data_IF_833757622014
#
_entry.id   IF_833757622014
#
_cell.length_a   1.000
_cell.length_b   1.000
_cell.length_c   1.000
_cell.angle_alpha   90.00
_cell.angle_beta   90.00
_cell.angle_gamma   90.00
#
_symmetry.space_group_name_H-M   'P 1'
#
loop_
_entity.id
_entity.type
_entity.pdbx_description
1 polymer ?
#
# COMPACT_ATOMS: atom_id res chain seq x y z
N UNK A 1 -26.41 5.30 -8.45
CA UNK A 1 -25.74 4.31 -7.03
C UNK A 1 -23.91 4.37 -7.02
N UNK A 2 -23.45 4.79 -8.00
CA UNK A 2 -22.01 4.66 -7.10
C UNK A 2 -21.46 6.02 -6.87
N UNK A 3 -22.27 6.88 -6.92
CA UNK A 3 -22.27 8.34 -6.50
C UNK A 3 -22.65 8.26 -5.15
N UNK A 4 -23.50 7.68 -4.59
CA UNK A 4 -24.27 7.61 -3.16
C UNK A 4 -23.03 6.77 -2.29
N UNK A 5 -22.34 5.80 -3.12
CA UNK A 5 -21.51 4.99 -2.25
C UNK A 5 -20.42 5.42 -2.22
N UNK A 6 -19.48 6.50 -2.91
CA UNK A 6 -18.49 7.13 -2.87
C UNK A 6 -18.75 8.08 -1.58
N UNK A 7 -19.81 8.83 -1.45
CA UNK A 7 -20.13 10.09 -1.01
C UNK A 7 -20.16 9.21 0.59
N UNK A 8 -20.69 8.06 0.92
CA UNK A 8 -20.93 7.41 2.03
C UNK A 8 -19.89 6.47 2.62
N UNK A 9 -18.73 6.65 1.50
CA UNK A 9 -17.22 6.32 2.12
C UNK A 9 -16.65 7.08 2.76
N UNK A 10 -16.51 8.32 1.68
CA UNK A 10 -15.86 9.68 1.82
C UNK A 10 -16.23 10.11 3.35
N UNK A 11 -17.63 10.52 3.58
CA UNK A 11 -18.08 10.73 5.10
C UNK A 11 -17.75 9.68 6.49
N UNK A 12 -17.15 8.55 5.73
CA UNK A 12 -16.96 7.27 6.58
C UNK A 12 -15.19 7.44 7.03
N UNK A 13 -14.46 7.98 6.05
CA UNK A 13 -13.51 8.10 5.96
C UNK A 13 -13.49 9.44 6.51
N UNK A 14 -13.63 10.45 6.64
CA UNK A 14 -13.71 11.65 7.27
C UNK A 14 -13.71 11.23 8.96
N UNK A 15 -15.04 10.53 9.18
CA UNK A 15 -14.94 10.22 10.64
C UNK A 15 -14.06 9.38 11.42
N UNK A 16 -13.82 8.30 10.59
CA UNK A 16 -12.98 7.52 11.41
C UNK A 16 -11.39 7.30 11.21
N UNK A 17 -10.72 8.40 10.28
CA UNK A 17 -9.47 8.90 9.82
C UNK A 17 -9.22 10.15 9.81
N UNK A 18 -10.23 11.08 9.55
CA UNK A 18 -10.18 12.56 10.01
C UNK A 18 -9.64 13.10 8.60
N UNK A 19 -9.01 14.33 8.33
CA UNK A 19 -8.91 15.23 7.12
C UNK A 19 -7.18 15.45 7.52
N UNK A 20 -6.75 14.91 8.29
CA UNK A 20 -5.04 15.17 7.91
C UNK A 20 -4.23 14.33 7.47
N UNK A 21 -3.15 13.85 8.57
CA UNK A 21 -2.19 13.00 8.01
C UNK A 21 -2.39 11.50 8.18
N UNK A 22 -3.44 10.98 8.91
CA UNK A 22 -3.70 9.88 8.87
C UNK A 22 -4.71 9.21 7.77
N UNK A 23 -5.44 10.28 7.12
CA UNK A 23 -5.98 10.04 5.58
C UNK A 23 -5.48 10.06 5.02
N UNK A 24 -4.62 10.92 4.79
CA UNK A 24 -3.68 10.93 3.40
C UNK A 24 -2.45 9.62 3.59
N UNK A 25 -2.19 9.07 4.65
CA UNK A 25 -1.04 7.98 4.88
C UNK A 25 -2.43 6.57 4.39
N UNK A 26 -3.48 6.39 4.86
CA UNK A 26 -4.27 5.93 4.06
C UNK A 26 -4.51 5.97 2.85
N UNK A 27 -5.15 7.10 2.25
CA UNK A 27 -5.33 7.00 0.96
C UNK A 27 -3.91 6.82 0.15
N UNK A 28 -3.00 7.43 0.76
CA UNK A 28 -1.57 7.04 -0.74
C UNK A 28 -1.13 5.51 -0.63
N UNK A 29 -1.81 4.71 0.98
CA UNK A 29 -1.57 3.11 0.69
C UNK A 29 -2.63 2.82 -0.57
N UNK A 30 -3.85 3.11 0.15
CA UNK A 30 -5.07 2.59 -1.16
C UNK A 30 -4.49 2.61 -2.45
N UNK A 31 -4.20 3.96 -2.93
CA UNK A 31 -3.55 4.93 -4.56
C UNK A 31 -2.86 3.59 -4.87
N UNK A 32 -1.53 3.14 -4.13
CA UNK A 32 -0.55 2.52 -4.75
C UNK A 32 -1.02 0.95 -4.62
N UNK A 33 -2.16 0.51 -3.57
CA UNK A 33 -2.35 -0.83 -3.87
C UNK A 33 -3.19 -0.81 -5.24
N UNK A 34 -4.20 0.53 -5.65
CA UNK A 34 -4.82 0.46 -6.94
C UNK A 34 -4.25 0.64 -8.30
N UNK A 35 -2.98 0.99 -8.34
CA UNK A 35 -2.10 0.94 -9.16
C UNK A 35 -1.29 -0.19 -9.56
N UNK A 36 -1.42 -1.01 -8.65
CA UNK A 36 -0.51 -2.59 -8.31
C UNK A 36 -1.69 -3.08 -9.38
N UNK A 37 -2.94 -2.94 -9.05
CA UNK A 37 -4.28 -3.71 -9.42
C UNK A 37 -4.37 -3.75 -11.05
N UNK A 38 -4.15 -1.66 -11.27
CA UNK A 38 -4.42 -1.42 -12.57
C UNK A 38 -2.72 -1.80 -13.41
N UNK A 39 -1.96 -2.37 -12.80
CA UNK A 39 -0.82 -2.83 -13.82
C UNK A 39 -0.84 -4.41 -13.94
N UNK A 40 -1.29 -4.68 -13.25
CA UNK A 40 -1.97 -6.09 -13.37
C UNK A 40 -3.16 -6.52 -14.16
N UNK A 41 -3.54 -5.81 -14.08
CA UNK A 41 -4.94 -5.71 -15.57
C UNK A 41 -4.02 -5.80 -16.71
N UNK A 42 -2.81 -5.43 -17.24
CA UNK A 42 -2.23 -5.33 -18.31
C UNK A 42 -1.32 -6.41 -18.65
N UNK A 43 -1.30 -7.46 -17.58
CA UNK A 43 -0.12 -8.61 -17.79
C UNK A 43 -1.07 -9.74 -18.69
N UNK A 44 -0.58 -10.31 -19.62
CA UNK A 44 -0.83 -11.02 -20.37
C UNK A 44 -0.26 -12.04 -20.61
N UNK A 45 0.52 -12.43 -20.17
CA UNK A 45 1.63 -13.74 -20.06
C UNK A 45 0.85 -14.40 -18.34
N UNK A 46 0.28 -15.45 -18.64
CA UNK A 46 -0.87 -16.03 -18.04
C UNK A 46 0.33 -16.75 -16.29
N UNK A 47 0.81 -17.38 -16.33
CA UNK A 47 2.55 -17.41 -15.52
C UNK A 47 3.00 -16.12 -14.97
N UNK A 48 3.29 -14.88 -15.47
CA UNK A 48 3.68 -13.53 -14.94
C UNK A 48 2.47 -12.98 -14.09
N UNK A 49 1.11 -13.23 -14.55
CA UNK A 49 -0.37 -12.67 -14.36
C UNK A 49 -0.11 -13.63 -12.78
N UNK A 50 -0.52 -14.80 -12.49
CA UNK A 50 -0.62 -15.50 -11.51
C UNK A 50 0.57 -15.37 -10.00
N UNK A 51 1.74 -15.17 -10.60
CA UNK A 51 2.80 -14.64 -9.42
C UNK A 51 2.40 -13.40 -9.26
N UNK A 52 2.15 -12.46 -9.98
CA UNK A 52 2.06 -11.16 -9.32
C UNK A 52 0.79 -10.50 -8.73
N UNK A 53 -0.11 -11.99 -9.31
CA UNK A 53 -1.89 -11.93 -8.54
C UNK A 53 -1.11 -12.42 -6.93
N UNK A 54 -0.59 -13.38 -6.76
CA UNK A 54 -0.49 -13.77 -5.26
C UNK A 54 -0.13 -12.76 -4.49
N UNK A 55 1.12 -11.84 -4.94
CA UNK A 55 1.66 -10.64 -4.46
C UNK A 55 0.43 -9.80 -4.22
N UNK A 56 -0.55 -9.47 -5.21
CA UNK A 56 -1.67 -8.16 -5.16
C UNK A 56 -2.46 -9.06 -3.57
N UNK A 57 -2.78 -9.74 -3.65
CA UNK A 57 -3.70 -10.61 -2.68
C UNK A 57 -3.04 -10.67 -1.13
N UNK A 58 -1.88 -10.44 -1.19
CA UNK A 58 -0.92 -10.23 0.18
C UNK A 58 -0.74 -8.72 0.43
N UNK A 59 -1.20 -8.07 -0.62
CA UNK A 59 -0.70 -6.40 -0.11
C UNK A 59 -2.07 -6.16 -0.15
N UNK A 60 -3.06 -6.63 -0.95
CA UNK A 60 -4.62 -6.28 -0.32
C UNK A 60 -4.88 -6.32 0.96
N UNK A 61 -4.57 -7.37 1.30
CA UNK A 61 -5.23 -7.83 2.67
C UNK A 61 -3.83 -7.01 3.75
N UNK A 62 -3.40 -5.98 3.42
CA UNK A 62 -2.77 -5.14 4.25
C UNK A 62 -3.35 -3.63 4.52
N UNK A 63 -4.77 -3.86 3.48
CA UNK A 63 -5.38 -2.31 3.59
C UNK A 63 -6.11 -2.14 4.72
N UNK A 64 -6.82 -3.29 5.16
CA UNK A 64 -7.96 -3.07 6.09
C UNK A 64 -6.91 -3.10 7.91
N UNK A 65 -5.23 -3.25 7.70
CA UNK A 65 -4.83 -3.16 9.17
C UNK A 65 -4.34 -1.72 8.46
N UNK A 66 -3.59 -1.05 7.49
CA UNK A 66 -3.19 0.08 7.71
C UNK A 66 -4.50 0.63 7.79
N UNK A 67 -5.55 0.80 7.52
CA UNK A 67 -6.92 1.37 8.06
C UNK A 67 -6.84 1.83 9.59
N UNK A 68 -6.88 0.32 10.14
CA UNK A 68 -6.81 0.53 11.71
C UNK A 68 -6.08 0.95 12.11
N UNK A 69 -4.66 1.25 11.86
CA UNK A 69 -3.85 1.91 12.75
C UNK A 69 -3.55 3.23 12.79
N UNK A 70 -4.36 3.45 11.35
CA UNK A 70 -4.57 5.20 11.26
C UNK A 70 -5.60 5.44 12.23
N UNK A 71 -6.88 4.27 12.06
CA UNK A 71 -7.80 4.83 12.96
C UNK A 71 -7.77 5.08 13.94
N UNK A 72 -6.78 4.14 14.78
CA UNK A 72 -6.33 4.03 16.10
C UNK A 72 -5.45 5.30 16.35
N UNK A 73 -4.42 5.62 15.49
CA UNK A 73 -3.51 6.73 15.87
C UNK A 73 -4.48 8.09 15.77
N UNK A 74 -5.08 7.95 14.68
CA UNK A 74 -6.21 9.05 14.61
C UNK A 74 -6.93 9.18 15.93
N UNK A 75 -7.51 8.01 16.80
CA UNK A 75 -8.46 8.46 17.47
C UNK A 75 -7.47 8.82 19.29
N UNK A 76 -6.05 8.93 19.32
CA UNK A 76 -4.82 8.98 20.25
C UNK A 76 -4.26 10.37 20.12
N UNK A 77 -4.23 11.26 18.55
CA UNK A 77 -4.01 12.04 18.03
C UNK A 77 -4.86 12.59 17.08
N UNK A 78 -5.94 13.01 17.38
CA UNK A 78 -6.54 13.78 16.54
C UNK A 78 -6.16 14.66 15.42
N UNK A 79 -6.57 14.58 14.04
CA UNK A 79 -5.48 14.90 12.92
C UNK A 79 -6.31 15.73 11.83
N UNK A 80 -6.07 16.58 11.74
CA UNK A 80 -7.11 17.57 10.54
C UNK A 80 -6.10 18.33 9.96
N UNK A 81 -4.96 18.13 10.21
CA UNK A 81 -3.96 19.13 9.25
C UNK A 81 -2.49 18.15 8.82
N UNK A 82 -1.14 19.00 8.67
CA UNK A 82 -0.24 18.01 8.41
C UNK A 82 0.92 18.44 9.65
N UNK A 83 0.34 18.07 10.88
CA UNK A 83 0.97 18.18 11.75
C UNK A 83 1.48 16.56 12.08
N UNK A 84 2.83 16.30 12.63
CA UNK A 84 3.32 14.87 12.55
C UNK A 84 3.47 14.91 14.18
N UNK A 85 2.34 14.12 15.51
CA UNK A 85 2.70 13.89 16.38
C UNK A 85 4.23 13.22 16.81
N UNK A 86 4.88 13.73 18.40
CA UNK A 86 5.80 12.69 18.44
C UNK A 86 5.91 11.91 18.89
N UNK A 87 6.83 10.70 19.29
CA UNK A 87 7.11 9.33 20.41
C UNK A 87 6.52 8.86 18.89
N UNK A 88 5.96 7.30 19.63
CA UNK A 88 5.39 6.45 18.95
C UNK A 88 4.65 6.45 17.92
N UNK A 89 3.74 7.56 18.03
CA UNK A 89 2.64 8.29 16.54
C UNK A 89 3.87 8.75 15.68
N UNK A 90 4.81 8.96 16.12
CA UNK A 90 5.76 9.80 14.67
C UNK A 90 6.22 8.47 14.36
N UNK A 91 6.63 7.18 15.00
CA UNK A 91 6.85 6.40 14.17
C UNK A 91 6.28 5.13 13.52
N UNK A 92 4.89 5.23 13.79
CA UNK A 92 3.79 4.55 13.04
C UNK A 92 3.73 5.56 11.58
N UNK A 93 3.64 6.76 11.99
CA UNK A 93 3.69 7.74 10.50
C UNK A 93 4.33 7.07 9.64
N UNK A 94 6.11 6.92 10.01
CA UNK A 94 7.26 7.11 9.12
C UNK A 94 7.10 5.97 8.63
N UNK A 95 6.09 4.62 9.62
CA UNK A 95 6.36 3.32 8.75
C UNK A 95 5.30 2.86 8.20
N UNK A 96 4.51 3.73 8.35
CA UNK A 96 3.28 3.77 7.27
C UNK A 96 3.41 4.57 5.99
N UNK A 97 4.31 5.48 6.15
CA UNK A 97 4.75 6.14 4.52
C UNK A 97 5.24 5.87 3.90
N UNK A 98 6.58 4.68 4.68
CA UNK A 98 7.72 4.11 4.44
C UNK A 98 6.67 2.93 3.62
N UNK A 99 5.86 2.43 3.92
CA UNK A 99 5.08 0.93 3.17
C UNK A 99 4.45 1.93 1.95
N UNK A 100 3.77 2.92 1.66
CA UNK A 100 3.22 3.28 0.94
C UNK A 100 4.07 3.72 -0.38
N UNK A 101 5.33 4.14 0.45
CA UNK A 101 6.26 4.21 -0.68
C UNK A 101 6.92 2.91 -1.39
N UNK A 102 7.19 2.00 -0.41
CA UNK A 102 7.56 0.69 -0.80
C UNK A 102 6.62 -0.14 -1.63
N UNK A 103 5.00 0.15 -1.70
CA UNK A 103 4.21 -0.43 -2.29
C UNK A 103 4.25 0.36 -3.66
N UNK A 104 4.52 1.79 -3.74
CA UNK A 104 4.30 2.42 -5.07
C UNK A 104 5.36 1.99 -5.83
N UNK A 105 6.61 1.09 -5.23
CA UNK A 105 8.09 0.92 -6.19
C UNK A 105 7.87 -0.63 -6.69
N UNK A 106 6.80 -1.09 -5.82
CA UNK A 106 6.35 -2.53 -6.16
C UNK A 106 5.48 -2.79 -7.57
N UNK A 107 4.51 -1.86 -7.06
CA UNK A 107 3.78 -1.22 -8.74
C UNK A 107 4.80 -1.12 -9.75
N UNK A 108 5.80 0.19 -9.52
CA UNK A 108 6.35 0.33 -10.68
C UNK A 108 7.46 -0.67 -10.99
N UNK A 109 7.80 -2.01 -10.32
CA UNK A 109 8.81 -3.21 -10.23
C UNK A 109 7.59 -3.91 -11.58
N UNK A 110 6.35 -4.22 -11.09
CA UNK A 110 5.51 -4.88 -11.87
C UNK A 110 5.46 -4.46 -13.72
N UNK A 111 5.47 -2.78 -13.23
CA UNK A 111 4.63 -2.00 -14.27
C UNK A 111 6.07 -2.33 -15.90
N UNK A 112 7.44 -2.06 -15.05
CA UNK A 112 8.74 -2.16 -16.05
C UNK A 112 8.61 -3.95 -16.45
N UNK A 113 8.28 -4.80 -15.91
CA UNK A 113 8.12 -6.30 -16.08
C UNK A 113 7.82 -5.91 -17.77
N UNK A 114 6.36 -5.65 -17.74
CA UNK A 114 5.46 -5.79 -19.16
C UNK A 114 6.05 -4.45 -20.22
N UNK A 115 6.45 -3.79 -19.81
CA UNK A 115 6.87 -2.50 -20.69
C UNK A 115 7.92 -2.63 -21.27
N UNK A 116 9.03 -3.42 -20.84
CA UNK A 116 10.24 -3.74 -21.28
C UNK A 116 10.44 -4.86 -22.50
N UNK A 117 10.81 -4.26 -23.85
CA UNK A 117 10.97 -5.35 -24.95
C UNK A 117 11.29 -6.44 -24.91
N UNK A 118 12.44 -6.69 -23.96
CA UNK A 118 13.67 -7.48 -24.00
C UNK A 118 13.29 -8.32 -23.14
N UNK A 119 11.86 -8.45 -22.28
CA UNK A 119 12.25 -9.37 -21.34
C UNK A 119 11.16 -10.62 -21.94
N UNK A 120 10.43 -10.62 -22.81
CA UNK A 120 9.54 -11.73 -23.64
C UNK A 120 10.82 -13.01 -23.55
N UNK A 121 12.34 -12.76 -23.93
CA UNK A 121 12.98 -13.89 -25.37
C UNK A 121 13.93 -14.24 -23.65
N UNK A 122 14.29 -13.73 -22.79
CA UNK A 122 14.87 -14.30 -21.80
C UNK A 122 14.37 -14.70 -20.32
N UNK A 123 13.76 -15.82 -20.39
CA UNK A 123 13.12 -16.70 -19.29
C UNK A 123 13.83 -16.09 -17.72
N UNK A 124 15.10 -16.50 -17.57
CA UNK A 124 16.17 -15.54 -16.55
C UNK A 124 15.61 -14.35 -16.12
N UNK A 125 15.18 -13.19 -17.01
CA UNK A 125 15.35 -11.66 -16.93
C UNK A 125 13.14 -11.91 -15.85
N UNK A 126 12.42 -12.68 -16.35
CA UNK A 126 11.26 -12.59 -15.95
C UNK A 126 11.66 -12.81 -14.39
N UNK A 127 11.72 -13.71 -14.31
CA UNK A 127 12.22 -14.87 -12.57
C UNK A 127 12.55 -13.19 -11.66
N UNK A 128 13.92 -12.85 -12.70
CA UNK A 128 14.27 -12.03 -11.72
C UNK A 128 13.86 -10.84 -11.39
N UNK A 129 12.85 -10.00 -12.29
CA UNK A 129 12.04 -8.88 -12.06
C UNK A 129 10.76 -9.74 -11.26
N UNK A 130 10.44 -10.63 -11.09
CA UNK A 130 9.10 -11.39 -10.30
C UNK A 130 9.79 -11.37 -8.93
N UNK A 131 10.70 -11.70 -8.51
CA UNK A 131 11.90 -11.31 -7.84
C UNK A 131 11.88 -10.30 -7.05
N UNK A 132 12.15 -9.31 -7.31
CA UNK A 132 12.41 -7.45 -7.23
C UNK A 132 10.73 -7.34 -7.03
N UNK A 133 9.95 -7.36 -7.58
CA UNK A 133 8.24 -6.78 -7.16
C UNK A 133 8.16 -7.87 -5.64
N UNK A 134 8.52 -8.69 -5.30
CA UNK A 134 8.55 -9.64 -4.33
C UNK A 134 8.99 -9.60 -3.22
N UNK A 135 10.26 -8.71 -3.62
CA UNK A 135 11.18 -8.18 -2.49
C UNK A 135 10.36 -7.16 -1.87
N UNK A 136 10.01 -6.25 -2.82
CA UNK A 136 9.40 -4.76 -2.33
C UNK A 136 8.08 -5.26 -1.65
N UNK A 137 7.33 -6.18 -2.13
CA UNK A 137 5.78 -6.52 -1.39
C UNK A 137 6.66 -6.54 0.17
N UNK A 138 7.69 -7.10 0.09
CA UNK A 138 7.91 -8.20 1.64
C UNK A 138 8.31 -6.69 2.59
N UNK A 139 9.09 -5.95 1.73
CA UNK A 139 9.24 -4.54 2.24
C UNK A 139 7.84 -4.10 2.68
N UNK A 140 7.08 -3.91 1.97
CA UNK A 140 5.75 -3.66 2.44
C UNK A 140 5.32 -4.42 3.67
N UNK A 141 4.92 -5.15 3.93
CA UNK A 141 4.33 -6.00 4.85
C UNK A 141 4.96 -5.83 5.96
N UNK A 142 6.56 -5.70 6.05
CA UNK A 142 7.37 -5.79 6.91
C UNK A 142 7.25 -4.06 7.92
N UNK A 143 6.93 -3.10 7.11
CA UNK A 143 6.55 -1.76 7.47
C UNK A 143 5.35 -1.66 8.29
N UNK A 144 4.51 -2.23 7.34
CA UNK A 144 3.08 -2.53 8.34
C UNK A 144 3.30 -3.11 9.32
N UNK A 145 3.79 -4.39 9.32
CA UNK A 145 4.15 -4.90 11.05
C UNK A 145 4.61 -3.96 12.10
N UNK A 146 5.59 -3.42 11.25
CA UNK A 146 6.52 -2.05 12.62
C UNK A 146 5.32 -1.10 12.89
N UNK A 147 4.85 -0.61 11.93
CA UNK A 147 3.58 0.18 12.70
C UNK A 147 2.99 -0.15 13.72
N UNK A 148 2.63 -1.70 13.35
CA UNK A 148 1.72 -2.57 14.42
C UNK A 148 2.88 -2.14 15.87
N UNK A 149 3.41 -2.55 15.88
CA UNK A 149 4.14 -2.87 17.15
C UNK A 149 4.85 -1.04 17.66
N UNK A 150 4.84 -0.20 17.22
CA UNK A 150 4.95 0.70 17.15
C UNK A 150 4.10 1.57 18.40
N UNK A 151 2.84 1.05 17.81
CA UNK A 151 1.63 1.42 18.14
C UNK A 151 1.31 0.67 19.28
N UNK A 152 1.25 -0.92 19.54
CA UNK A 152 1.33 -1.32 20.76
C UNK A 152 1.75 -1.04 21.48
N UNK A 153 3.62 -0.61 21.70
CA UNK A 153 4.24 -0.44 22.53
C UNK A 153 4.05 0.81 23.49
N UNK A 154 2.84 1.70 23.17
CA UNK A 154 3.10 2.70 23.76
C UNK A 154 2.60 2.88 25.25
#
# INVERSE_FOLDING_TARGET
>A
MALFGAARQARRDDKELGKGIWRRTHDRFRRGLDRYHQVLEGVQDEELYGELLVIADELAALLPRVRAYCMAAHELYPSDGMDIPGGNLAAVHRCLSKAGNSLAAAAQAAAMIWLDPGHSDAPSSGSASVENVRRRADIVIEDVADAQRYLETR
#
